data_IF_719520760873
#
_entry.id   IF_719520760873
#
_cell.length_a   1.000
_cell.length_b   1.000
_cell.length_c   1.000
_cell.angle_alpha   90.00
_cell.angle_beta   90.00
_cell.angle_gamma   90.00
#
_symmetry.space_group_name_H-M   'P 1'
#
loop_
_entity.id
_entity.type
_entity.pdbx_description
1 polymer ?
#
# COMPACT_ATOMS: atom_id res chain seq x y z
N UNK A 1 -26.68 -9.99 12.33
CA UNK A 1 -25.41 -9.54 11.35
C UNK A 1 -24.01 -10.74 12.26
N UNK A 2 -23.85 -10.39 13.67
CA UNK A 2 -22.63 -10.92 14.37
C UNK A 2 -22.48 -12.57 13.92
N UNK A 3 -23.63 -13.27 14.44
CA UNK A 3 -24.15 -14.78 13.97
C UNK A 3 -24.26 -14.52 12.95
N UNK A 4 -24.84 -14.39 12.22
CA UNK A 4 -24.59 -14.79 10.46
C UNK A 4 -23.18 -14.93 9.69
N UNK A 5 -22.18 -14.07 10.37
CA UNK A 5 -20.91 -13.72 9.98
C UNK A 5 -19.92 -14.61 10.89
N UNK A 6 -20.17 -15.33 11.75
CA UNK A 6 -19.47 -15.58 12.58
C UNK A 6 -18.61 -14.85 13.07
N UNK A 7 -18.94 -13.82 13.55
CA UNK A 7 -18.10 -12.74 14.23
C UNK A 7 -18.32 -12.89 15.51
N UNK A 8 -17.18 -12.40 16.61
CA UNK A 8 -17.28 -12.57 18.10
C UNK A 8 -17.72 -11.06 18.44
N UNK A 9 -18.74 -10.96 18.99
CA UNK A 9 -19.10 -9.11 19.30
C UNK A 9 -18.23 -8.91 20.27
N UNK A 10 -17.48 -9.68 21.27
CA UNK A 10 -16.58 -9.43 22.65
C UNK A 10 -15.63 -8.60 21.67
N UNK A 11 -14.97 -8.95 20.68
CA UNK A 11 -13.76 -9.01 19.42
C UNK A 11 -14.08 -7.56 19.32
N UNK A 12 -15.13 -7.46 18.64
CA UNK A 12 -15.93 -5.83 17.18
C UNK A 12 -15.51 -4.87 19.11
N UNK A 13 -16.51 -5.32 20.22
CA UNK A 13 -16.00 -4.23 20.85
C UNK A 13 -14.91 -3.69 21.42
N UNK A 14 -13.82 -4.76 21.47
CA UNK A 14 -13.01 -4.49 21.99
C UNK A 14 -11.65 -3.81 20.77
N UNK A 15 -11.60 -4.32 19.64
CA UNK A 15 -11.49 -3.33 18.14
C UNK A 15 -11.81 -1.63 18.30
N UNK A 16 -13.32 -1.73 18.22
CA UNK A 16 -14.05 -0.40 18.60
C UNK A 16 -13.24 0.43 19.52
N UNK A 17 -12.77 -0.38 21.02
CA UNK A 17 -12.45 0.73 21.75
C UNK A 17 -10.78 0.98 21.83
N UNK A 18 -10.20 -0.38 21.08
CA UNK A 18 -8.76 0.31 21.03
C UNK A 18 -8.59 1.38 19.16
N UNK A 19 -9.55 1.58 18.61
CA UNK A 19 -9.79 2.75 17.61
C UNK A 19 -9.71 3.82 18.45
N UNK A 20 -10.79 4.07 19.20
CA UNK A 20 -11.17 5.07 20.41
C UNK A 20 -10.21 5.58 21.11
N UNK A 21 -9.02 4.83 22.11
CA UNK A 21 -7.93 4.92 22.52
C UNK A 21 -7.07 5.78 21.11
N UNK A 22 -6.72 5.19 20.12
CA UNK A 22 -5.52 5.27 19.33
C UNK A 22 -6.06 6.85 18.90
N UNK A 23 -7.31 7.13 18.75
CA UNK A 23 -7.65 8.69 18.23
C UNK A 23 -7.68 9.56 19.31
N UNK A 24 -7.96 9.04 21.01
CA UNK A 24 -7.69 9.73 21.88
C UNK A 24 -6.01 10.33 22.23
N UNK A 25 -5.12 9.30 21.61
CA UNK A 25 -3.65 9.27 21.58
C UNK A 25 -3.33 10.40 20.62
N UNK A 26 -3.64 9.86 19.17
CA UNK A 26 -3.39 11.31 18.30
C UNK A 26 -3.81 12.79 19.11
N UNK A 27 -5.15 12.63 19.80
CA UNK A 27 -5.58 13.97 20.24
C UNK A 27 -4.73 14.37 21.18
N UNK A 28 -3.96 13.79 21.94
CA UNK A 28 -3.37 14.14 23.02
C UNK A 28 -1.82 14.71 22.64
N UNK A 29 -1.11 14.22 21.33
CA UNK A 29 0.16 14.86 21.03
C UNK A 29 -0.39 15.39 20.13
N UNK A 30 -1.86 15.85 19.38
CA UNK A 30 -1.84 17.19 18.77
C UNK A 30 -1.97 17.27 16.98
N UNK A 31 -1.75 15.67 16.75
CA UNK A 31 -1.76 15.14 15.68
C UNK A 31 -3.63 15.48 14.91
N UNK A 32 -4.39 15.20 15.56
CA UNK A 32 -6.00 15.37 15.44
C UNK A 32 -6.48 16.79 16.36
N UNK A 33 -7.15 17.47 16.01
CA UNK A 33 -7.86 18.41 16.46
C UNK A 33 -7.14 19.85 16.95
N UNK A 34 -6.22 20.47 16.39
CA UNK A 34 -5.99 21.76 16.58
C UNK A 34 -6.66 22.72 16.60
N UNK A 35 -5.85 24.15 16.36
CA UNK A 35 -7.04 25.23 16.80
C UNK A 35 -7.84 25.57 15.92
N UNK A 36 -8.16 25.08 14.92
CA UNK A 36 -9.45 24.62 14.09
C UNK A 36 -9.75 23.23 13.87
N UNK A 37 -10.75 22.71 15.04
CA UNK A 37 -10.85 21.25 14.96
C UNK A 37 -11.23 21.28 13.71
N UNK A 38 -10.71 19.93 13.18
CA UNK A 38 -11.36 19.05 12.38
C UNK A 38 -12.19 18.00 12.31
N UNK A 39 -13.23 18.33 12.32
CA UNK A 39 -14.19 17.05 13.00
C UNK A 39 -13.91 15.64 12.36
N UNK A 40 -14.21 14.86 12.76
CA UNK A 40 -13.74 13.65 12.43
C UNK A 40 -14.14 13.10 11.01
N UNK A 41 -15.33 13.38 10.44
CA UNK A 41 -16.11 13.46 9.11
C UNK A 41 -14.74 14.09 8.16
N UNK A 42 -13.72 14.85 8.06
CA UNK A 42 -13.12 15.62 7.23
C UNK A 42 -11.81 14.61 7.05
N UNK A 43 -11.75 13.99 8.92
CA UNK A 43 -10.49 13.01 8.92
C UNK A 43 -10.96 11.61 8.12
N UNK A 44 -12.13 11.77 8.21
CA UNK A 44 -12.59 10.31 6.99
C UNK A 44 -12.54 10.82 5.88
N UNK A 45 -12.60 11.46 4.87
CA UNK A 45 -13.14 12.15 3.89
C UNK A 45 -12.17 11.36 2.55
N UNK A 46 -11.58 10.48 2.98
CA UNK A 46 -11.24 9.21 2.00
C UNK A 46 -10.87 7.76 2.32
N UNK A 47 -11.72 7.60 3.30
CA UNK A 47 -12.04 6.25 4.03
C UNK A 47 -12.72 5.41 2.92
N UNK A 48 -13.29 5.61 2.26
CA UNK A 48 -13.84 4.95 0.89
C UNK A 48 -12.99 4.30 -0.77
N UNK A 49 -11.92 5.01 -0.20
CA UNK A 49 -11.20 4.61 -1.49
C UNK A 49 -9.91 3.86 -1.02
N UNK A 50 -10.19 2.86 -1.58
CA UNK A 50 -9.42 1.36 -0.76
C UNK A 50 -8.29 1.52 -1.64
N UNK A 51 -7.47 2.18 -2.84
CA UNK A 51 -6.47 2.61 -2.90
C UNK A 51 -5.43 3.18 -1.80
N UNK A 52 -5.94 4.17 -1.42
CA UNK A 52 -5.42 4.75 -0.29
C UNK A 52 -5.23 4.32 1.11
N UNK A 53 -6.17 3.42 1.38
CA UNK A 53 -6.52 2.65 2.28
C UNK A 53 -5.07 1.50 2.87
N UNK A 54 -4.96 0.80 1.33
CA UNK A 54 -3.79 -0.35 0.72
C UNK A 54 -2.39 0.24 0.99
N UNK A 55 -2.48 1.92 0.65
CA UNK A 55 -0.84 2.33 0.99
C UNK A 55 -0.65 2.71 2.32
N UNK A 56 -1.94 3.46 3.13
CA UNK A 56 -1.77 3.41 4.30
C UNK A 56 -1.57 1.87 5.41
N UNK A 57 -1.93 1.05 4.86
CA UNK A 57 -1.58 -0.57 5.17
C UNK A 57 -0.27 -0.84 4.41
N UNK A 58 0.20 -0.86 3.49
CA UNK A 58 1.83 -0.60 2.79
C UNK A 58 2.44 -0.08 3.31
N UNK A 59 2.57 1.09 4.15
CA UNK A 59 3.26 2.48 4.79
C UNK A 59 3.35 1.57 6.15
N UNK A 60 2.46 1.01 6.73
CA UNK A 60 3.01 0.63 8.34
C UNK A 60 3.69 -0.81 8.43
N UNK A 61 3.35 -1.50 6.90
CA UNK A 61 3.76 -3.23 7.07
C UNK A 61 5.35 -3.03 6.55
N UNK A 62 5.33 -2.39 5.44
CA UNK A 62 6.73 -2.45 4.98
C UNK A 62 7.87 -2.60 6.06
N UNK A 63 9.11 -2.88 5.99
CA UNK A 63 9.74 -4.00 4.87
C UNK A 63 9.26 -5.32 4.40
N UNK A 64 7.50 -5.76 5.45
CA UNK A 64 7.19 -7.28 4.53
C UNK A 64 6.34 -6.88 3.54
N UNK A 65 6.77 -7.41 2.54
CA UNK A 65 6.56 -7.43 1.08
C UNK A 65 6.84 -8.77 0.66
N UNK A 66 6.16 -9.68 -0.45
CA UNK A 66 5.89 -10.56 -0.51
C UNK A 66 5.52 -10.35 -2.54
N UNK A 67 6.95 -10.74 -3.32
CA UNK A 67 6.54 -10.90 -4.79
C UNK A 67 5.25 -11.59 -5.00
N UNK A 68 4.79 -11.67 -6.39
CA UNK A 68 3.68 -12.25 -6.63
C UNK A 68 4.01 -12.65 -8.29
N UNK A 69 3.69 -13.78 -8.54
CA UNK A 69 4.25 -14.40 -9.96
C UNK A 69 3.18 -15.81 -10.55
N UNK A 70 3.09 -15.45 -11.61
CA UNK A 70 2.20 -16.39 -12.10
C UNK A 70 0.43 -15.81 -12.21
N UNK A 71 -0.38 -15.99 -13.71
CA UNK A 71 -1.72 -15.36 -13.36
C UNK A 71 -2.21 -16.13 -12.82
N UNK A 72 -2.62 -17.62 -13.44
CA UNK A 72 -3.32 -18.72 -13.19
C UNK A 72 -3.34 -19.70 -12.01
N UNK A 73 -1.83 -19.81 -11.42
CA UNK A 73 -1.80 -20.12 -10.37
C UNK A 73 -0.56 -18.88 -9.43
N UNK A 74 -1.11 -18.53 -9.10
CA UNK A 74 -0.21 -17.55 -8.33
C UNK A 74 1.12 -17.87 -7.40
N UNK A 75 2.14 -17.59 -7.55
CA UNK A 75 3.25 -17.96 -6.82
C UNK A 75 3.78 -16.62 -5.60
N UNK A 76 4.02 -17.16 -4.26
CA UNK A 76 4.58 -15.73 -3.95
C UNK A 76 5.80 -16.10 -3.09
N UNK A 77 6.69 -15.10 -3.04
CA UNK A 77 8.55 -14.63 -2.58
C UNK A 77 8.31 -14.21 -1.86
N UNK A 78 9.45 -14.07 -0.34
CA UNK A 78 10.03 -12.94 0.26
C UNK A 78 11.20 -13.07 -0.26
N UNK A 79 11.72 -11.58 0.50
CA UNK A 79 13.64 -11.40 -0.07
C UNK A 79 14.30 -12.45 0.78
N UNK A 80 13.40 -13.01 2.12
CA UNK A 80 14.33 -13.65 3.09
C UNK A 80 14.68 -15.09 2.87
N UNK A 81 13.24 -15.52 2.82
CA UNK A 81 13.50 -17.05 2.12
C UNK A 81 13.39 -17.46 0.58
N UNK A 82 13.88 -16.56 -0.27
CA UNK A 82 14.04 -17.57 -1.62
C UNK A 82 13.32 -18.12 -1.96
N UNK A 83 12.08 -18.62 -1.47
CA UNK A 83 11.32 -19.91 -1.62
C UNK A 83 10.37 -19.65 -1.80
N UNK A 84 8.99 -20.72 -1.94
CA UNK A 84 7.79 -20.23 -2.37
C UNK A 84 6.65 -20.38 -1.47
N UNK A 85 6.65 -18.92 -0.83
CA UNK A 85 5.90 -19.02 0.45
C UNK A 85 4.01 -19.32 -0.31
N UNK A 86 3.38 -19.30 0.83
CA UNK A 86 2.09 -19.90 0.63
C UNK A 86 1.00 -19.16 1.85
N UNK A 87 -0.49 -18.50 1.35
CA UNK A 87 -0.81 -17.86 2.14
C UNK A 87 -1.56 -18.50 2.80
N UNK A 88 -1.64 -18.16 4.30
CA UNK A 88 -2.77 -19.21 4.88
C UNK A 88 -3.97 -19.68 4.82
N UNK A 89 -4.48 -21.12 5.03
CA UNK A 89 -5.61 -21.51 4.86
C UNK A 89 -6.74 -20.70 5.51
N UNK A 90 -6.06 -20.20 6.42
CA UNK A 90 -7.68 -18.89 7.35
C UNK A 90 -7.61 -17.71 6.56
N UNK A 91 -6.56 -17.06 5.52
CA UNK A 91 -6.62 -16.07 4.73
C UNK A 91 -7.20 -16.04 3.91
N UNK A 92 -8.02 -14.87 3.36
CA UNK A 92 -8.52 -14.99 1.92
C UNK A 92 -8.10 -14.93 0.64
N UNK A 93 -6.59 -14.57 0.85
CA UNK A 93 -5.77 -15.02 -0.09
C UNK A 93 -5.11 -16.50 -0.73
N UNK A 94 -5.74 -17.37 0.00
CA UNK A 94 -5.81 -18.43 0.32
C UNK A 94 -6.65 -19.06 -1.04
N UNK A 95 -7.82 -18.47 -1.40
CA UNK A 95 -8.81 -18.73 -2.43
C UNK A 95 -7.93 -18.20 -3.57
N UNK A 96 -7.14 -18.55 -4.20
CA UNK A 96 -6.37 -18.14 -5.09
C UNK A 96 -7.03 -17.78 -6.72
N UNK A 97 -8.34 -18.66 -6.93
CA UNK A 97 -9.35 -18.52 -7.66
C UNK A 97 -9.72 -17.33 -7.90
N UNK A 98 -10.74 -17.02 -6.57
CA UNK A 98 -11.22 -16.15 -6.22
C UNK A 98 -10.93 -14.85 -5.53
N UNK A 99 -9.58 -14.61 -5.28
CA UNK A 99 -8.84 -13.11 -5.14
C UNK A 99 -7.93 -13.09 -6.60
N UNK A 100 -8.46 -11.87 -6.93
CA UNK A 100 -7.54 -11.08 -8.31
C UNK A 100 -5.68 -10.62 -7.65
N UNK A 101 -4.76 -11.27 -8.42
CA UNK A 101 -3.35 -11.55 -8.31
C UNK A 101 -3.05 -10.38 -9.20
N UNK A 102 -3.53 -9.58 -9.75
CA UNK A 102 -3.47 -8.58 -10.79
C UNK A 102 -2.15 -8.16 -10.32
N UNK A 103 -1.89 -7.54 -9.64
CA UNK A 103 -0.62 -6.75 -9.37
C UNK A 103 0.78 -7.85 -8.54
N UNK A 104 1.92 -7.49 -8.88
CA UNK A 104 3.12 -7.91 -8.94
C UNK A 104 3.36 -8.21 -7.29
N UNK A 105 2.95 -7.37 -6.13
CA UNK A 105 3.54 -7.18 -4.54
C UNK A 105 2.10 -7.14 -3.71
N UNK A 106 2.07 -8.13 -2.69
CA UNK A 106 1.46 -7.75 -1.74
C UNK A 106 2.33 -7.44 0.05
N UNK A 107 1.84 -7.09 0.82
CA UNK A 107 2.25 -6.47 1.88
C UNK A 107 1.87 -7.74 2.97
N UNK A 108 2.59 -8.00 4.07
CA UNK A 108 1.93 -8.90 4.95
C UNK A 108 2.25 -8.23 6.58
N UNK A 109 1.39 -8.75 7.62
CA UNK A 109 1.37 -8.69 9.00
C UNK A 109 2.34 -10.09 9.25
N UNK A 110 1.45 -11.11 9.40
CA UNK A 110 2.25 -12.40 10.63
C UNK A 110 2.96 -13.68 9.13
N UNK A 111 4.47 -13.45 9.42
CA UNK A 111 5.00 -15.05 8.54
C UNK A 111 5.13 -16.08 9.77
N UNK A 112 4.31 -17.04 9.42
CA UNK A 112 4.36 -18.12 10.03
C UNK A 112 5.39 -19.73 9.72
N UNK A 113 6.26 -19.50 10.10
CA UNK A 113 7.18 -21.51 10.08
C UNK A 113 6.92 -22.66 10.47
N UNK A 114 5.79 -22.91 10.09
CA UNK A 114 5.41 -24.03 10.70
C UNK A 114 5.59 -25.71 9.96
N UNK A 115 4.77 -26.62 8.91
CA UNK A 115 5.32 -27.35 8.46
C UNK A 115 5.86 -26.51 6.92
N UNK A 116 5.58 -25.38 6.31
CA UNK A 116 5.86 -24.51 5.32
C UNK A 116 5.64 -23.05 6.03
N UNK A 117 6.37 -22.19 5.07
CA UNK A 117 6.36 -20.69 5.32
C UNK A 117 5.09 -19.87 4.72
N UNK A 118 4.18 -19.82 5.98
CA UNK A 118 2.60 -19.16 5.71
C UNK A 118 2.48 -17.44 6.09
N UNK A 119 1.78 -16.59 4.99
CA UNK A 119 1.26 -15.23 5.39
C UNK A 119 -0.12 -15.42 5.94
N UNK A 120 0.15 -15.34 6.73
CA UNK A 120 -1.57 -15.03 7.32
C UNK A 120 -2.23 -14.17 6.99
N UNK A 121 -1.99 -12.60 7.38
CA UNK A 121 -2.63 -11.36 6.52
C UNK A 121 -1.94 -11.05 5.56
N UNK A 122 -2.84 -10.92 4.45
CA UNK A 122 -1.71 -9.94 3.24
C UNK A 122 -2.82 -9.10 2.64
N UNK A 123 -2.50 -7.89 1.90
CA UNK A 123 -2.87 -6.68 1.24
C UNK A 123 -2.40 -6.83 -0.35
N UNK A 124 -2.98 -6.55 -1.13
CA UNK A 124 -2.13 -6.66 -2.56
C UNK A 124 -1.92 -5.06 -2.60
N UNK A 125 -0.74 -4.86 -3.23
CA UNK A 125 -0.46 -3.52 -3.24
C UNK A 125 0.45 -3.56 -4.54
N UNK A 126 0.06 -2.02 -5.29
CA UNK A 126 0.40 -1.57 -6.49
C UNK A 126 1.69 -1.27 -6.45
N UNK A 127 2.70 -0.77 -8.08
CA UNK A 127 3.84 -0.56 -7.90
C UNK A 127 3.78 0.87 -6.97
N UNK A 128 3.13 1.84 -7.92
CA UNK A 128 2.82 3.07 -7.47
C UNK A 128 3.07 3.25 -5.87
N UNK A 129 2.26 2.39 -4.88
CA UNK A 129 1.69 2.32 -3.49
C UNK A 129 3.25 1.94 -3.29
N UNK A 130 3.94 0.85 -3.37
CA UNK A 130 5.30 0.48 -2.77
C UNK A 130 6.51 1.88 -3.06
N UNK A 131 5.80 2.43 -4.10
CA UNK A 131 6.92 3.75 -4.71
C UNK A 131 6.70 5.01 -3.99
N UNK A 132 5.54 5.44 -3.80
CA UNK A 132 5.21 6.42 -3.06
C UNK A 132 5.19 6.32 -1.68
N UNK A 133 4.87 5.22 -1.09
CA UNK A 133 4.80 4.62 0.34
C UNK A 133 5.50 4.06 1.03
N UNK A 134 6.24 3.40 0.12
CA UNK A 134 7.15 1.69 0.82
C UNK A 134 8.42 2.99 1.19
N UNK A 135 9.25 2.12 2.03
CA UNK A 135 10.59 2.94 2.61
C UNK A 135 11.88 3.61 1.85
N UNK A 136 12.95 3.38 1.90
CA UNK A 136 14.02 3.72 1.19
C UNK A 136 14.09 3.56 0.15
N UNK A 137 14.30 4.42 -0.98
CA UNK A 137 14.00 4.13 -2.51
C UNK A 137 15.86 4.76 -3.07
N UNK A 138 16.09 3.86 -3.91
CA UNK A 138 17.53 4.14 -4.12
C UNK A 138 17.08 4.53 -5.86
N UNK A 139 17.60 5.49 -6.34
CA UNK A 139 16.97 5.63 -7.42
C UNK A 139 18.53 5.66 -8.27
N UNK A 140 18.48 5.21 -9.38
CA UNK A 140 20.03 5.12 -10.72
C UNK A 140 19.30 4.85 -12.02
N UNK A 141 20.43 5.78 -13.06
CA UNK A 141 20.08 5.43 -14.10
C UNK A 141 20.58 4.60 -14.76
N UNK A 142 19.38 4.03 -15.66
CA UNK A 142 19.19 2.40 -16.23
C UNK A 142 20.21 2.41 -17.35
N UNK A 143 20.98 1.33 -17.78
CA UNK A 143 21.96 1.20 -18.68
C UNK A 143 20.89 1.31 -20.25
N UNK A 144 19.71 1.31 -20.57
CA UNK A 144 18.49 1.00 -21.25
C UNK A 144 18.30 2.28 -21.30
N UNK A 145 18.57 2.32 -23.10
CA UNK A 145 18.14 4.01 -23.65
C UNK A 145 17.18 3.72 -24.66
N UNK A 146 15.96 4.66 -24.07
CA UNK A 146 15.01 4.08 -24.73
C UNK A 146 14.66 5.41 -25.48
N UNK A 147 13.72 5.48 -27.02
CA UNK A 147 13.51 6.49 -27.93
C UNK A 147 13.33 8.13 -26.80
N UNK A 148 13.05 7.81 -25.64
CA UNK A 148 12.67 9.12 -24.80
C UNK A 148 13.51 9.39 -23.47
N UNK A 149 14.73 8.81 -23.78
CA UNK A 149 15.82 9.14 -22.73
C UNK A 149 16.39 7.61 -22.01
N UNK A 150 17.14 7.97 -21.08
CA UNK A 150 17.67 6.84 -20.36
C UNK A 150 16.12 6.28 -19.77
N UNK A 151 16.52 4.96 -19.18
CA UNK A 151 14.92 4.64 -18.17
C UNK A 151 15.95 5.03 -16.44
N UNK A 152 15.19 5.14 -16.19
CA UNK A 152 15.29 5.28 -14.50
C UNK A 152 14.72 4.34 -13.46
N UNK A 153 15.23 3.62 -12.86
CA UNK A 153 15.41 2.24 -12.17
C UNK A 153 15.18 2.98 -10.98
N UNK A 154 14.39 2.46 -9.80
CA UNK A 154 14.06 2.51 -8.36
C UNK A 154 14.23 1.17 -7.92
N UNK A 155 15.00 0.75 -6.93
CA UNK A 155 15.53 0.01 -6.19
C UNK A 155 14.99 -0.36 -4.58
N UNK A 156 14.82 -0.73 -3.70
CA UNK A 156 14.00 -1.19 -2.32
C UNK A 156 14.68 -2.53 -2.07
N UNK A 157 15.17 -2.55 -0.22
CA UNK A 157 15.40 -3.82 -0.13
C UNK A 157 16.34 -5.15 -0.81
N UNK A 158 17.61 -4.44 -1.22
CA UNK A 158 18.77 -4.44 -1.67
C UNK A 158 18.16 -5.34 -3.02
N UNK A 159 17.37 -4.08 -4.24
CA UNK A 159 17.26 -4.25 -5.33
C UNK A 159 15.85 -5.35 -5.39
N UNK A 160 15.53 -6.36 -4.30
CA UNK A 160 14.89 -7.42 -4.73
C UNK A 160 12.98 -6.55 -4.87
N UNK A 161 12.97 -5.53 -4.77
CA UNK A 161 11.55 -4.28 -5.43
C UNK A 161 12.18 -3.37 -5.97
N UNK A 162 12.40 -3.96 -7.43
CA UNK A 162 12.65 -2.99 -8.41
C UNK A 162 11.73 -2.58 -9.37
N UNK A 163 11.71 -1.38 -9.91
CA UNK A 163 10.78 -0.57 -10.61
C UNK A 163 11.81 -0.05 -12.05
N UNK A 164 11.29 -0.28 -12.98
CA UNK A 164 11.96 1.06 -13.92
C UNK A 164 10.73 2.01 -14.70
N UNK A 165 10.64 3.11 -15.17
CA UNK A 165 10.22 4.16 -15.80
C UNK A 165 10.75 5.08 -16.90
N UNK A 166 10.37 5.65 -17.35
CA UNK A 166 10.95 6.74 -18.21
C UNK A 166 11.14 7.81 -17.37
N UNK A 167 12.25 8.86 -17.79
CA UNK A 167 12.26 9.64 -16.51
C UNK A 167 11.77 10.74 -16.45
N UNK A 168 10.32 11.00 -17.04
CA UNK A 168 9.70 12.00 -16.82
C UNK A 168 8.79 11.34 -15.66
N UNK A 169 8.32 10.64 -15.83
CA UNK A 169 7.93 9.69 -14.64
C UNK A 169 8.61 9.18 -13.40
N UNK A 170 9.86 9.26 -13.72
CA UNK A 170 11.12 9.35 -12.60
C UNK A 170 10.61 10.17 -11.38
N UNK A 171 11.04 11.22 -12.50
CA UNK A 171 11.29 12.62 -11.58
C UNK A 171 10.16 12.82 -11.10
N UNK A 172 8.36 13.13 -11.40
CA UNK A 172 7.31 12.86 -11.08
C UNK A 172 7.25 12.43 -9.65
N UNK A 173 7.33 10.73 -9.59
CA UNK A 173 7.52 9.65 -8.66
C UNK A 173 8.61 10.59 -7.41
N UNK A 174 10.06 11.19 -7.51
CA UNK A 174 10.76 11.80 -6.97
C UNK A 174 10.36 13.29 -6.32
N UNK A 175 10.34 14.06 -6.96
CA UNK A 175 9.17 15.46 -6.41
C UNK A 175 8.14 15.19 -5.33
N UNK A 176 6.79 14.14 -5.71
CA UNK A 176 5.92 13.72 -4.92
C UNK A 176 6.53 13.01 -3.98
N UNK A 177 7.50 12.12 -4.01
CA UNK A 177 8.16 11.65 -2.21
C UNK A 177 9.13 12.64 -1.73
N UNK A 178 9.88 13.66 -2.27
CA UNK A 178 10.13 14.88 -1.25
C UNK A 178 9.04 15.40 -0.62
N UNK A 179 8.33 15.93 -1.40
CA UNK A 179 7.45 16.77 -0.97
C UNK A 179 6.45 16.22 0.15
N UNK A 180 6.28 14.89 0.32
CA UNK A 180 5.44 14.25 1.35
C UNK A 180 6.61 13.81 2.46
N UNK A 181 7.80 13.55 2.08
CA UNK A 181 8.73 13.47 2.90
C UNK A 181 9.19 14.72 4.33
N UNK A 182 9.36 16.23 2.93
CA UNK A 182 9.15 17.64 3.76
C UNK A 182 7.75 17.51 4.54
N UNK A 183 6.16 17.51 4.44
CA UNK A 183 5.54 17.53 5.03
C UNK A 183 5.56 16.36 6.09
N UNK A 184 5.49 15.34 6.17
CA UNK A 184 5.70 14.81 7.16
C UNK A 184 7.12 15.02 8.59
N UNK A 185 7.71 15.30 8.13
CA UNK A 185 8.80 15.90 8.61
C UNK A 185 8.41 17.14 9.42
N UNK A 186 8.04 17.80 8.42
CA UNK A 186 7.48 19.24 9.11
C UNK A 186 6.24 18.89 10.76
N UNK A 187 5.64 18.11 10.02
CA UNK A 187 4.77 17.27 10.98
C UNK A 187 4.88 16.52 12.55
N UNK A 188 5.83 15.88 11.97
CA UNK A 188 6.94 15.61 13.14
C UNK A 188 7.73 16.09 13.68
N UNK A 189 7.92 16.95 13.65
CA UNK A 189 8.88 18.87 14.53
C UNK A 189 8.03 19.46 14.88
N UNK A 190 6.27 19.36 14.51
CA UNK A 190 5.64 20.17 15.01
C UNK A 190 4.12 19.41 14.74
N UNK A 191 4.17 18.80 16.00
CA UNK A 191 2.47 17.56 15.67
C UNK A 191 1.23 18.91 15.65
N UNK A 192 1.15 19.86 15.91
CA UNK A 192 0.26 20.33 15.98
C UNK A 192 0.19 21.37 14.13
N UNK A 193 1.24 20.96 13.24
CA UNK A 193 0.79 21.77 12.55
C UNK A 193 -0.64 21.37 11.56
N UNK A 194 -1.23 22.52 10.91
CA UNK A 194 -2.53 22.10 10.05
C UNK A 194 -1.93 21.50 8.54
N UNK A 195 -1.26 20.27 8.31
CA UNK A 195 -1.08 19.50 7.21
C UNK A 195 -2.13 18.62 6.60
N UNK A 196 -3.58 19.08 6.84
CA UNK A 196 -4.61 18.92 6.17
C UNK A 196 -5.05 19.93 5.14
N UNK A 197 -4.72 20.90 5.46
CA UNK A 197 -4.68 22.56 5.01
C UNK A 197 -3.81 22.82 3.74
N UNK A 198 -2.75 22.47 4.32
CA UNK A 198 -1.18 22.79 3.55
C UNK A 198 -1.03 21.97 2.33
N UNK A 199 -1.42 20.19 3.03
CA UNK A 199 -0.92 19.07 2.28
C UNK A 199 -2.13 18.91 1.64
N UNK A 200 -3.23 19.39 1.40
CA UNK A 200 -4.20 18.84 0.34
C UNK A 200 -4.18 18.61 -1.02
N UNK A 201 -3.48 19.92 -1.42
CA UNK A 201 -3.43 19.43 -3.16
C UNK A 201 -2.23 18.33 -3.26
N UNK A 202 -1.36 18.01 -2.32
CA UNK A 202 -0.16 17.08 -1.87
C UNK A 202 -0.85 15.50 -2.04
N UNK A 203 -2.08 15.55 -0.92
CA UNK A 203 -2.36 14.14 -0.61
C UNK A 203 -3.83 13.85 -1.80
N UNK A 204 -4.30 15.45 -2.59
CA UNK A 204 -5.25 15.14 -3.27
C UNK A 204 -4.56 14.38 -4.68
N UNK A 205 -3.66 14.56 -5.29
CA UNK A 205 -2.52 14.38 -6.43
C UNK A 205 -2.06 13.20 -5.92
N UNK A 206 -1.38 12.58 -4.60
CA UNK A 206 -1.43 11.09 -4.27
C UNK A 206 -2.66 10.24 -4.62
N UNK A 207 -3.70 10.81 -3.98
CA UNK A 207 -4.82 10.45 -4.30
C UNK A 207 -5.54 9.60 -5.44
N UNK A 208 -5.40 10.61 -6.50
CA UNK A 208 -5.38 10.91 -7.80
C UNK A 208 -4.72 9.82 -8.99
N UNK A 209 -3.42 10.18 -8.48
CA UNK A 209 -2.46 8.75 -8.76
C UNK A 209 -2.55 7.57 -8.44
N UNK A 210 -2.98 7.00 -7.14
CA UNK A 210 -3.26 5.54 -7.22
C UNK A 210 -4.52 5.50 -7.05
N UNK A 211 -5.36 6.07 -7.38
CA UNK A 211 -7.08 5.65 -8.00
C UNK A 211 -6.73 5.14 -9.84
N UNK A 212 -5.97 6.34 -10.33
CA UNK A 212 -6.06 6.23 -11.69
C UNK A 212 -4.95 4.79 -12.46
N UNK A 213 -3.93 4.50 -11.28
CA UNK A 213 -3.30 3.03 -11.31
C UNK A 213 -4.11 1.88 -11.17
N UNK A 214 -5.16 2.05 -10.01
CA UNK A 214 -6.05 0.82 -9.81
C UNK A 214 -7.14 1.07 -10.96
N UNK A 215 -7.22 1.83 -12.00
CA UNK A 215 -8.57 1.96 -12.49
C UNK A 215 -8.03 1.07 -13.45
N UNK A 216 -6.37 1.53 -13.99
CA UNK A 216 -6.09 0.77 -15.34
C UNK A 216 -5.34 -0.53 -15.16
N UNK A 217 -5.11 -0.87 -13.54
CA UNK A 217 -5.15 -2.38 -13.91
C UNK A 217 -6.08 -3.22 -13.80
N UNK A 218 -7.61 -2.44 -13.18
CA UNK A 218 -8.88 -3.32 -13.19
C UNK A 218 -8.99 -3.42 -14.87
N UNK A 219 -8.91 -2.54 -15.50
CA UNK A 219 -9.01 -2.72 -17.29
C UNK A 219 -8.25 -4.04 -17.77
N UNK A 220 -7.27 -3.77 -17.58
CA UNK A 220 -5.95 -4.79 -18.12
C UNK A 220 -5.97 -6.01 -17.19
N UNK A 221 -7.22 -6.51 -16.07
CA UNK A 221 -7.40 -7.49 -15.61
C UNK A 221 -8.84 -7.77 -16.56
N UNK A 222 -9.91 -6.91 -16.70
CA UNK A 222 -11.05 -7.21 -17.31
C UNK A 222 -10.69 -7.86 -18.87
N UNK A 223 -9.92 -6.88 -19.26
CA UNK A 223 -9.84 -7.08 -20.90
C UNK A 223 -8.50 -8.94 -20.62
N UNK A 224 -7.85 -8.75 -20.23
CA UNK A 224 -7.11 -10.02 -19.78
C UNK A 224 -8.24 -11.31 -19.92
N UNK A 225 -9.21 -11.14 -18.95
CA UNK A 225 -10.26 -12.20 -18.77
C UNK A 225 -11.46 -12.23 -19.90
N UNK A 226 -11.70 -11.10 -20.53
CA UNK A 226 -12.30 -11.55 -22.26
C UNK A 226 -11.42 -12.37 -23.18
N UNK A 227 -10.38 -12.24 -23.29
CA UNK A 227 -9.07 -12.52 -24.21
C UNK A 227 -8.92 -14.34 -23.93
N UNK A 228 -9.58 -14.46 -22.80
CA UNK A 228 -9.04 -15.71 -22.04
C UNK A 228 -10.49 -16.76 -22.48
N UNK A 229 -11.44 -16.45 -22.54
CA UNK A 229 -13.33 -16.69 -22.85
C UNK A 229 -13.10 -17.33 -24.55
N UNK A 230 -12.51 -16.23 -25.42
CA UNK A 230 -11.88 -16.34 -26.61
C UNK A 230 -11.00 -17.75 -27.80
#
# INVERSE_FOLDING_TARGET
>A
FARENFLSGKTLSMIDSMAAQFMGVLQQIGFVGGRRSLTIRRLDARSEQLPIIRAVIASGLFPSVAAVSGRTRPKFHTREDGSVVQPHPSSIASRTDAVDFSSKWLVYGEKMHTAKIYLRDSTMVSDLTLLLLGGNVEVSEGDVITEQGPETSFSMLDKYVNFTCDARSAHLVSAVRAKLDELLAAKVADARLDIGSSGHALVGAISELLRAESARANREATGAREALEL
#
